data_IF_192730856684
#
_entry.id   IF_192730856684
#
_cell.length_a   1.000
_cell.length_b   1.000
_cell.length_c   1.000
_cell.angle_alpha   90.00
_cell.angle_beta   90.00
_cell.angle_gamma   90.00
#
_symmetry.space_group_name_H-M   'P 1'
#
loop_
_entity.id
_entity.type
_entity.pdbx_description
1 polymer ?
#
# COMPACT_ATOMS: atom_id res chain seq x y z
N UNK A 1 37.76 46.17 41.00
CA UNK A 1 36.52 45.93 39.65
C UNK A 1 37.05 44.91 38.79
N UNK A 2 35.97 43.61 38.78
CA UNK A 2 36.40 42.32 38.12
C UNK A 2 35.21 42.29 37.62
N UNK A 3 35.21 42.01 36.52
CA UNK A 3 34.09 42.41 35.51
C UNK A 3 33.87 40.56 35.11
N UNK A 4 32.66 40.21 35.45
CA UNK A 4 31.82 39.00 35.45
C UNK A 4 31.54 38.72 34.06
N UNK A 5 32.52 38.21 33.13
CA UNK A 5 31.71 37.77 31.92
C UNK A 5 30.81 36.18 31.83
N UNK A 6 29.34 37.07 31.43
CA UNK A 6 28.23 35.91 31.61
C UNK A 6 28.62 35.31 29.70
N UNK A 7 28.66 34.51 29.90
CA UNK A 7 28.77 32.85 28.57
C UNK A 7 27.29 32.63 29.18
N UNK A 8 26.68 32.96 27.96
CA UNK A 8 25.42 32.43 27.84
C UNK A 8 25.70 31.02 26.62
N UNK A 9 25.07 30.15 27.23
CA UNK A 9 25.12 29.01 26.54
C UNK A 9 23.80 28.82 26.09
N UNK A 10 23.96 29.12 24.51
CA UNK A 10 22.35 29.14 23.67
C UNK A 10 22.89 27.29 23.66
N UNK A 11 21.85 26.50 24.34
CA UNK A 11 21.46 25.06 23.63
C UNK A 11 20.45 25.26 22.86
N UNK A 12 20.86 25.23 21.06
CA UNK A 12 20.00 25.15 20.40
C UNK A 12 19.51 23.82 20.66
N UNK A 13 18.31 23.05 20.85
CA UNK A 13 17.51 22.11 20.36
C UNK A 13 17.33 22.05 19.60
N UNK A 14 18.15 21.28 18.87
CA UNK A 14 17.63 19.99 17.50
C UNK A 14 16.77 19.21 17.73
N UNK A 15 15.63 19.56 17.42
CA UNK A 15 14.67 18.43 17.72
C UNK A 15 14.47 17.82 16.73
N UNK A 16 15.25 16.25 16.70
CA UNK A 16 15.32 15.32 15.69
C UNK A 16 13.85 14.99 15.82
N UNK A 17 13.32 15.44 14.31
CA UNK A 17 12.54 14.79 13.90
C UNK A 17 12.41 13.26 13.34
N UNK A 18 12.36 12.62 14.29
CA UNK A 18 11.15 11.32 13.93
C UNK A 18 10.94 11.16 13.19
N UNK A 19 11.14 11.08 11.67
CA UNK A 19 9.96 10.90 10.46
C UNK A 19 9.61 9.67 11.37
N UNK A 20 8.29 9.38 11.58
CA UNK A 20 7.34 8.45 12.43
C UNK A 20 6.73 7.35 11.08
N UNK A 21 6.60 6.30 11.07
CA UNK A 21 5.97 5.55 9.70
C UNK A 21 4.60 5.74 9.42
N UNK A 22 3.97 6.33 10.83
CA UNK A 22 2.54 7.26 10.97
C UNK A 22 2.76 8.41 9.82
N UNK A 23 3.20 8.97 9.03
CA UNK A 23 3.29 9.90 8.22
C UNK A 23 2.20 10.13 7.29
N UNK A 24 2.08 8.88 6.58
CA UNK A 24 1.20 8.76 5.06
C UNK A 24 -0.43 8.35 5.90
N UNK A 25 -0.71 7.96 7.01
CA UNK A 25 -1.75 7.95 7.35
C UNK A 25 -2.34 9.08 7.51
N UNK A 26 -3.85 9.81 6.81
CA UNK A 26 -4.69 10.43 6.87
C UNK A 26 -4.33 11.61 5.93
N UNK A 27 -3.17 11.28 5.02
CA UNK A 27 -2.30 12.19 3.51
C UNK A 27 -3.24 11.38 2.59
N UNK A 28 -3.71 12.58 1.63
CA UNK A 28 -4.44 12.09 0.41
C UNK A 28 -3.12 11.65 -0.63
N UNK A 29 -3.81 10.00 -0.88
CA UNK A 29 -3.19 8.77 -1.51
C UNK A 29 -2.28 9.84 -3.14
N UNK A 30 -1.20 9.43 -3.45
CA UNK A 30 -0.56 10.22 -4.99
C UNK A 30 -1.20 9.29 -5.93
N UNK A 31 -1.69 10.32 -7.25
CA UNK A 31 -2.02 9.73 -8.31
C UNK A 31 -0.59 8.33 -8.26
N UNK A 32 -0.98 6.91 -9.39
CA UNK A 32 -0.37 6.51 -9.93
C UNK A 32 -0.54 5.76 -10.79
N UNK A 33 0.36 5.27 -11.96
CA UNK A 33 0.16 4.58 -13.08
C UNK A 33 0.84 3.03 -12.69
N UNK A 34 -0.22 1.65 -13.14
CA UNK A 34 0.14 0.51 -13.10
C UNK A 34 0.10 -0.20 -14.30
N UNK A 35 0.25 -1.33 -14.57
CA UNK A 35 -0.09 -2.00 -16.14
C UNK A 35 -0.14 -3.47 -15.62
N UNK A 36 -1.19 -4.11 -16.51
CA UNK A 36 -1.46 -5.81 -16.10
C UNK A 36 -0.46 -6.20 -17.29
N UNK A 37 -0.53 -7.30 -17.32
CA UNK A 37 0.72 -8.62 -17.47
C UNK A 37 0.05 -8.47 -19.71
N UNK A 38 -1.17 -7.95 -19.51
CA UNK A 38 -1.80 -7.41 -20.79
C UNK A 38 -1.76 -6.18 -21.29
N UNK A 39 -0.87 -5.45 -20.26
CA UNK A 39 -0.71 -3.92 -20.94
C UNK A 39 -1.57 -2.82 -20.65
N UNK A 40 -2.73 -3.80 -19.74
CA UNK A 40 -4.29 -2.44 -19.87
C UNK A 40 -3.82 -1.86 -18.51
N UNK A 41 -3.37 -0.42 -18.38
CA UNK A 41 -3.20 0.53 -17.55
C UNK A 41 -4.67 0.63 -16.50
N UNK A 42 -4.10 1.29 -15.19
CA UNK A 42 -5.29 1.37 -14.60
C UNK A 42 -4.47 2.70 -13.68
N UNK A 43 -5.27 3.79 -13.31
CA UNK A 43 -4.49 4.67 -12.25
C UNK A 43 -5.50 4.97 -11.26
N UNK A 44 -5.20 5.56 -10.34
CA UNK A 44 -5.90 6.06 -8.72
C UNK A 44 -6.76 6.66 -9.31
N UNK A 45 -7.34 7.41 -10.10
CA UNK A 45 -7.92 8.28 -10.72
C UNK A 45 -9.51 7.86 -11.32
N UNK A 46 -9.00 6.42 -11.86
CA UNK A 46 -9.70 5.73 -12.46
C UNK A 46 -10.85 4.99 -11.64
N UNK A 47 -10.32 4.80 -10.46
CA UNK A 47 -11.29 3.79 -9.02
C UNK A 47 -11.90 5.53 -8.47
N UNK A 48 -12.02 6.38 -8.44
CA UNK A 48 -12.31 7.64 -7.39
C UNK A 48 -13.71 7.33 -6.97
N UNK A 49 -13.65 7.76 -6.09
CA UNK A 49 -15.20 6.80 -4.68
C UNK A 49 -15.23 5.54 -4.70
N UNK A 50 -13.98 5.08 -4.69
CA UNK A 50 -14.01 3.44 -4.24
C UNK A 50 -13.37 3.13 -2.89
N UNK A 51 -13.56 2.36 -2.03
CA UNK A 51 -12.32 1.68 -1.03
C UNK A 51 -11.45 1.18 -1.53
N UNK A 52 -10.17 1.21 -1.64
CA UNK A 52 -9.00 0.13 -2.12
C UNK A 52 -8.16 -0.17 -1.54
N UNK A 53 -7.96 -1.16 -1.45
CA UNK A 53 -7.02 -1.97 -0.72
C UNK A 53 -5.85 -2.45 -1.54
N UNK A 54 -4.60 -2.16 -0.96
CA UNK A 54 -3.27 -2.51 -2.07
C UNK A 54 -2.38 -3.58 -1.26
N UNK A 55 -1.91 -4.36 -1.86
CA UNK A 55 -0.77 -5.22 -2.24
C UNK A 55 0.49 -4.59 -2.61
N UNK A 56 0.76 -4.75 -2.27
CA UNK A 56 2.34 -3.96 -3.13
C UNK A 56 3.79 -4.74 -2.30
N UNK A 57 4.20 -5.44 -3.18
CA UNK A 57 5.42 -7.11 -2.70
C UNK A 57 5.87 -6.75 -4.12
N UNK A 58 6.81 -7.61 -3.47
CA UNK A 58 8.18 -7.82 -4.62
C UNK A 58 8.08 -10.10 -4.61
N UNK A 59 8.30 -10.55 -5.49
CA UNK A 59 7.59 -11.40 -5.77
C UNK A 59 8.25 -12.58 -4.62
N UNK A 60 9.85 -12.11 -3.93
CA UNK A 60 9.85 -12.82 -3.00
C UNK A 60 9.61 -12.55 -1.61
N UNK A 61 8.04 -12.29 -1.39
CA UNK A 61 7.52 -11.87 0.02
C UNK A 61 6.01 -11.88 -0.32
N UNK A 62 5.69 -12.68 -1.47
CA UNK A 62 4.07 -12.76 -1.76
C UNK A 62 3.58 -13.31 -0.92
N UNK A 63 3.75 -14.63 -0.05
CA UNK A 63 3.94 -15.63 0.98
C UNK A 63 3.61 -14.84 2.47
N UNK A 64 4.59 -13.83 2.51
CA UNK A 64 4.36 -13.26 3.60
C UNK A 64 3.24 -12.84 4.48
N UNK A 65 1.93 -12.57 4.05
CA UNK A 65 0.92 -12.31 4.29
C UNK A 65 -0.35 -13.20 3.87
N UNK A 66 -0.25 -14.23 3.35
CA UNK A 66 -1.00 -15.45 2.61
C UNK A 66 -1.89 -15.35 3.41
N UNK A 67 -1.89 -15.61 4.68
CA UNK A 67 -3.19 -15.74 5.75
C UNK A 67 -4.07 -14.36 5.58
N UNK A 68 -3.79 -12.65 5.80
CA UNK A 68 -4.21 -12.00 5.44
C UNK A 68 -5.07 -11.50 4.34
N UNK A 69 -4.14 -12.42 3.11
CA UNK A 69 -5.36 -12.35 1.89
C UNK A 69 -6.12 -12.97 2.45
N UNK A 70 -5.91 -13.98 2.16
CA UNK A 70 -7.14 -15.27 2.62
C UNK A 70 -8.18 -14.64 3.46
N UNK A 71 -7.92 -13.97 4.68
CA UNK A 71 -8.68 -13.73 5.49
C UNK A 71 -9.75 -12.08 4.80
N UNK A 72 -8.93 -11.46 4.33
CA UNK A 72 -9.58 -10.29 3.29
C UNK A 72 -10.66 -11.05 2.17
N UNK A 73 -10.00 -11.81 1.23
CA UNK A 73 -10.78 -12.75 0.05
C UNK A 73 -12.16 -13.05 0.80
N UNK A 74 -12.17 -13.92 2.11
CA UNK A 74 -13.02 -14.82 2.68
C UNK A 74 -13.86 -13.09 2.88
N UNK A 75 -13.64 -12.28 3.67
CA UNK A 75 -14.44 -11.33 4.19
C UNK A 75 -14.97 -10.99 2.67
N UNK A 76 -14.63 -10.30 2.34
CA UNK A 76 -14.64 -9.72 0.64
C UNK A 76 -15.68 -10.77 0.38
N UNK A 77 -15.70 -11.96 0.14
CA UNK A 77 -16.87 -12.71 -0.08
C UNK A 77 -18.35 -12.97 -0.05
N UNK A 78 -18.19 -12.52 1.28
CA UNK A 78 -19.23 -12.65 2.72
C UNK A 78 -19.85 -11.55 2.22
N UNK A 79 -19.63 -10.58 1.68
CA UNK A 79 -20.18 -9.02 1.78
C UNK A 79 -21.33 -9.23 0.68
N UNK A 80 -22.46 -8.26 0.53
CA UNK A 80 -23.55 -7.54 -0.30
C UNK A 80 -22.76 -7.48 -1.38
N UNK A 81 -23.59 -7.95 -2.74
CA UNK A 81 -22.86 -7.20 -4.33
C UNK A 81 -22.65 -5.46 -4.22
N UNK A 82 -23.19 -4.88 -3.84
CA UNK A 82 -23.16 -3.59 -3.49
C UNK A 82 -21.99 -2.91 -3.05
N UNK A 83 -21.38 -3.59 -1.50
CA UNK A 83 -20.08 -3.52 -1.30
C UNK A 83 -19.10 -3.90 -2.04
N UNK A 84 -19.54 -4.86 -2.70
CA UNK A 84 -18.08 -5.79 -3.60
C UNK A 84 -17.85 -5.01 -4.65
N UNK A 85 -19.00 -3.91 -5.46
CA UNK A 85 -18.91 -2.97 -5.95
C UNK A 85 -18.48 -1.76 -5.78
N UNK A 86 -18.13 -1.36 -4.50
CA UNK A 86 -17.78 -0.14 -3.81
C UNK A 86 -16.13 -0.60 -3.47
N UNK A 87 -15.68 -1.59 -3.40
CA UNK A 87 -13.85 -2.05 -3.07
C UNK A 87 -13.58 -2.36 -4.06
N UNK A 88 -12.62 -2.11 -4.44
CA UNK A 88 -11.32 -1.88 -5.46
C UNK A 88 -9.86 -3.22 -4.77
N UNK A 89 -9.73 -4.30 -4.81
CA UNK A 89 -8.40 -5.01 -4.78
C UNK A 89 -7.05 -4.79 -5.55
N UNK A 90 -6.20 -4.41 -5.33
CA UNK A 90 -4.87 -4.34 -5.98
C UNK A 90 -4.14 -4.72 -5.51
N UNK A 91 -3.60 -6.06 -5.93
CA UNK A 91 -2.48 -6.98 -6.05
C UNK A 91 -1.03 -5.72 -6.79
N UNK A 92 -0.22 -5.38 -6.75
CA UNK A 92 0.64 -4.77 -7.56
C UNK A 92 2.15 -5.25 -7.35
N UNK A 93 3.01 -5.79 -7.85
CA UNK A 93 4.48 -6.13 -7.48
C UNK A 93 5.29 -5.03 -8.48
N UNK A 94 6.39 -4.74 -7.85
CA UNK A 94 7.55 -4.39 -7.99
C UNK A 94 8.07 -4.85 -9.46
N UNK A 95 7.90 -3.45 -10.42
CA UNK A 95 8.42 -4.11 -11.95
C UNK A 95 9.67 -3.35 -12.49
N UNK A 96 10.13 -2.39 -11.49
CA UNK A 96 10.99 -0.90 -12.13
C UNK A 96 12.25 -1.87 -12.46
N UNK A 97 13.07 -2.81 -11.92
CA UNK A 97 14.26 -3.02 -12.16
C UNK A 97 14.30 -4.57 -13.21
N UNK A 98 13.01 -4.60 -13.71
CA UNK A 98 13.17 -5.52 -14.75
C UNK A 98 13.47 -5.58 -16.43
N UNK A 99 14.69 -6.37 -16.19
CA UNK A 99 15.31 -6.47 -17.38
C UNK A 99 14.39 -7.60 -18.74
N UNK A 100 14.22 -8.06 -18.55
CA UNK A 100 13.07 -9.16 -19.16
C UNK A 100 11.70 -8.72 -19.17
N UNK A 101 11.56 -7.67 -19.81
CA UNK A 101 9.75 -7.26 -19.42
C UNK A 101 8.30 -8.17 -20.09
N UNK A 102 9.11 -9.12 -21.48
CA UNK A 102 8.30 -9.74 -21.60
C UNK A 102 7.99 -11.21 -20.83
N UNK A 103 9.14 -11.91 -20.33
CA UNK A 103 8.67 -13.01 -19.46
C UNK A 103 8.00 -12.70 -18.18
N UNK A 104 8.01 -11.36 -17.73
CA UNK A 104 7.50 -10.99 -16.48
C UNK A 104 5.99 -10.64 -16.52
N UNK A 105 5.82 -9.93 -18.10
CA UNK A 105 4.39 -9.38 -18.60
C UNK A 105 3.65 -11.11 -18.47
N UNK A 106 3.65 -11.94 -18.73
CA UNK A 106 3.62 -13.92 -19.40
C UNK A 106 3.59 -13.96 -17.84
N UNK A 107 4.54 -13.79 -16.75
CA UNK A 107 4.79 -14.31 -15.54
C UNK A 107 3.01 -13.78 -14.73
N UNK A 108 3.02 -11.94 -14.80
CA UNK A 108 1.87 -11.83 -14.54
C UNK A 108 0.48 -12.14 -14.92
N UNK A 109 0.19 -12.24 -16.39
CA UNK A 109 -0.86 -12.89 -16.77
C UNK A 109 -1.19 -13.99 -15.98
N UNK A 110 -0.23 -14.99 -15.88
CA UNK A 110 -0.81 -16.63 -15.51
C UNK A 110 -0.63 -16.60 -13.93
N UNK A 111 -0.27 -15.68 -13.31
CA UNK A 111 -0.57 -15.60 -11.73
C UNK A 111 -1.81 -14.65 -11.88
N UNK A 112 -2.35 -14.04 -12.13
CA UNK A 112 -3.33 -13.38 -12.41
C UNK A 112 -4.70 -14.23 -12.67
N UNK A 113 -4.44 -15.15 -13.71
CA UNK A 113 -5.35 -16.46 -14.21
C UNK A 113 -5.05 -17.21 -12.26
N UNK A 114 -4.57 -17.49 -11.98
CA UNK A 114 -4.21 -18.55 -11.34
C UNK A 114 -4.78 -18.31 -9.74
N UNK A 115 -4.54 -16.59 -9.56
CA UNK A 115 -5.25 -15.92 -8.04
C UNK A 115 -6.57 -15.11 -8.41
N UNK A 116 -7.05 -15.44 -9.69
CA UNK A 116 -8.58 -15.28 -10.16
C UNK A 116 -8.39 -13.48 -9.77
N UNK A 117 -7.76 -12.73 -9.88
CA UNK A 117 -7.55 -11.19 -9.48
C UNK A 117 -6.65 -10.36 -10.75
N UNK A 118 -6.48 -9.20 -11.11
CA UNK A 118 -5.56 -8.76 -11.79
C UNK A 118 -4.44 -8.29 -11.34
N UNK A 119 -3.04 -9.04 -11.36
CA UNK A 119 -2.13 -8.68 -10.94
C UNK A 119 -0.92 -7.62 -11.72
N UNK A 120 -0.89 -6.59 -11.27
CA UNK A 120 -0.52 -5.20 -11.93
C UNK A 120 0.98 -5.50 -11.49
N UNK A 121 1.88 -4.17 -12.68
CA UNK A 121 3.06 -4.34 -12.08
C UNK A 121 3.36 -2.32 -11.84
N UNK A 122 4.49 -2.43 -11.43
CA UNK A 122 4.83 -0.55 -11.06
C UNK A 122 5.95 -0.79 -12.02
N UNK A 123 5.82 -0.80 -13.09
CA UNK A 123 7.24 -0.72 -14.39
C UNK A 123 7.65 0.43 -13.93
N UNK A 124 7.25 1.73 -13.48
CA UNK A 124 8.23 2.98 -12.96
C UNK A 124 8.73 2.66 -11.71
N UNK A 125 8.10 2.31 -10.54
CA UNK A 125 8.42 2.66 -9.19
C UNK A 125 7.93 3.27 -8.56
N UNK A 126 7.21 4.26 -9.42
CA UNK A 126 6.53 6.01 -8.88
C UNK A 126 5.77 5.33 -7.99
N UNK A 127 4.98 4.79 -7.97
CA UNK A 127 3.97 3.87 -6.71
C UNK A 127 4.68 3.63 -5.67
N UNK A 128 5.95 2.76 -5.33
CA UNK A 128 6.56 2.57 -4.45
C UNK A 128 7.47 3.94 -4.11
N UNK A 129 7.84 4.61 -4.93
CA UNK A 129 8.36 5.76 -3.92
C UNK A 129 6.76 6.67 -2.99
N UNK A 130 6.18 6.88 -4.32
CA UNK A 130 5.06 8.11 -3.64
C UNK A 130 4.28 7.12 -2.24
N UNK A 131 4.44 6.10 -2.12
CA UNK A 131 3.83 5.65 -1.04
C UNK A 131 4.77 4.69 0.06
N UNK A 132 5.95 5.18 -0.27
CA UNK A 132 7.04 5.13 0.34
C UNK A 132 7.17 3.52 1.18
N UNK A 133 6.79 2.78 0.38
CA UNK A 133 6.62 1.65 0.09
C UNK A 133 8.66 0.64 0.50
N UNK A 134 8.11 0.10 1.83
CA UNK A 134 8.88 -0.98 2.43
C UNK A 134 9.62 -2.24 1.36
N UNK A 135 11.20 -2.02 0.66
CA UNK A 135 11.84 -2.64 -0.40
C UNK A 135 11.47 -3.98 0.58
N UNK A 136 11.42 -4.98 0.21
CA UNK A 136 11.65 -6.56 0.24
C UNK A 136 10.66 -7.10 1.45
N UNK A 137 9.59 -6.12 1.30
CA UNK A 137 8.20 -6.70 2.31
C UNK A 137 7.40 -6.53 1.88
N UNK A 138 6.03 -7.10 2.65
CA UNK A 138 4.34 -7.16 1.83
C UNK A 138 4.19 -5.65 2.27
N UNK A 139 3.66 -5.20 2.24
CA UNK A 139 3.55 -3.91 2.16
C UNK A 139 1.47 -3.54 1.98
N UNK A 140 1.00 -3.00 2.67
CA UNK A 140 -0.73 -3.06 2.65
C UNK A 140 -1.06 -1.97 2.92
N UNK A 141 -2.04 -1.30 2.13
CA UNK A 141 -2.54 0.16 2.05
C UNK A 141 -4.32 -0.25 1.88
N UNK A 142 -4.53 0.89 2.65
CA UNK A 142 -6.10 1.09 2.04
C UNK A 142 -6.08 2.70 2.00
N UNK A 143 -6.92 2.60 1.57
CA UNK A 143 -8.01 4.29 0.63
C UNK A 143 -9.29 4.05 1.11
N UNK A 144 -9.37 5.47 1.58
CA UNK A 144 -11.44 5.56 1.57
C UNK A 144 -11.56 5.62 0.29
N UNK A 145 -12.95 6.57 -0.01
CA UNK A 145 -13.62 7.03 -1.39
C UNK A 145 -13.22 8.29 -1.57
N UNK A 146 -12.59 9.01 -0.25
CA UNK A 146 -11.94 10.17 -0.92
C UNK A 146 -10.51 10.14 -1.52
N UNK A 147 -10.25 8.91 -1.28
CA UNK A 147 -8.51 8.52 -1.52
C UNK A 147 -7.57 8.94 -0.39
N UNK A 148 -7.80 9.17 0.60
CA UNK A 148 -7.56 9.19 2.06
C UNK A 148 -6.90 7.65 2.21
N UNK A 149 -5.38 8.01 2.59
CA UNK A 149 -5.05 6.74 3.39
C UNK A 149 -5.44 6.36 4.67
N UNK A 150 -5.99 5.37 5.08
CA UNK A 150 -6.66 4.90 6.20
C UNK A 150 -5.92 4.14 6.69
N UNK A 151 -4.71 3.49 5.94
CA UNK A 151 -4.15 2.46 6.68
C UNK A 151 -2.82 2.42 6.01
N UNK A 152 -1.70 2.06 6.80
CA UNK A 152 -0.84 1.39 6.09
C UNK A 152 0.24 0.69 6.98
N UNK A 153 0.56 -0.35 6.56
CA UNK A 153 1.49 -1.31 7.49
C UNK A 153 2.54 -2.13 6.11
N UNK A 154 3.72 -2.75 7.04
CA UNK A 154 4.31 -3.44 6.51
C UNK A 154 4.91 -4.85 7.19
N UNK A 155 5.62 -5.69 6.64
CA UNK A 155 6.14 -6.81 7.59
C UNK A 155 4.60 -7.83 7.59
N UNK A 156 4.81 -8.81 8.44
CA UNK A 156 3.85 -9.89 8.46
C UNK A 156 2.67 -9.16 9.63
N UNK A 157 1.36 -9.06 8.97
CA UNK A 157 0.03 -8.61 9.79
C UNK A 157 -0.54 -10.01 10.54
N UNK A 158 -0.55 -9.61 11.89
CA UNK A 158 -0.89 -10.89 13.17
C UNK A 158 -2.52 -10.67 12.88
N UNK A 159 -3.39 -11.43 13.69
CA UNK A 159 -4.55 -11.94 13.67
C UNK A 159 -5.44 -10.61 14.35
N UNK A 160 -5.12 -10.00 15.04
CA UNK A 160 -5.33 -9.03 16.07
C UNK A 160 -5.05 -7.30 15.02
N UNK A 161 -4.53 -7.64 14.72
CA UNK A 161 -4.63 -6.68 13.34
C UNK A 161 -5.26 -6.58 12.16
N UNK A 162 -5.00 -7.99 11.60
CA UNK A 162 -6.29 -8.45 10.32
C UNK A 162 -7.70 -8.13 10.93
N UNK A 163 -8.14 -8.60 12.29
CA UNK A 163 -9.44 -8.06 12.92
C UNK A 163 -9.85 -6.69 12.47
N UNK A 164 -8.69 -5.84 13.06
CA UNK A 164 -8.70 -4.42 13.20
C UNK A 164 -9.00 -3.74 11.65
N UNK A 165 -8.40 -4.62 10.95
CA UNK A 165 -8.18 -4.28 9.47
C UNK A 165 -10.06 -4.24 8.64
N UNK A 166 -10.53 -5.64 9.24
CA UNK A 166 -11.78 -6.03 8.50
C UNK A 166 -13.14 -5.17 9.24
N UNK A 167 -12.74 -4.11 10.86
CA UNK A 167 -13.43 -3.78 11.11
C UNK A 167 -13.80 -2.36 10.53
N UNK A 168 -12.11 -2.09 9.96
CA UNK A 168 -11.93 -0.54 9.24
C UNK A 168 -12.66 -0.23 7.87
N UNK A 169 -12.26 -1.90 7.08
CA UNK A 169 -12.80 -1.83 5.94
C UNK A 169 -14.67 -1.94 5.84
N UNK A 170 -15.41 -2.58 6.97
CA UNK A 170 -16.68 -2.53 7.19
C UNK A 170 -16.88 -1.16 7.49
N UNK A 171 -16.13 -0.01 8.32
CA UNK A 171 -16.29 1.28 8.00
C UNK A 171 -16.27 2.27 6.70
N UNK A 172 -15.89 1.94 6.03
CA UNK A 172 -15.32 2.95 5.20
C UNK A 172 -16.33 2.56 3.62
N UNK A 173 -17.24 0.93 4.05
CA UNK A 173 -17.68 0.89 3.23
C UNK A 173 -19.39 1.00 3.36
N UNK A 174 -19.51 1.99 4.47
CA UNK A 174 -21.18 2.52 4.49
C UNK A 174 -20.96 3.48 4.20
#
# INVERSE_FOLDING_TARGET
MKRIFLLAIIFSLFSLLSFSEGQLIGTQAKDFIIRSGDNKELRLSDIKGKVVTIFYETKDVIEKNRKLKTELNKFYDEQPEAVKEDVVRLAVVNCKDVIFSGAWKSSLRENSLKEGITIYGDWSGKMASAYKVKDNDSNFIILDKQGIIRYYNYGSINDEEISKIKDLLKKLTK
#
